data_IF_431048114050
#
_entry.id   IF_431048114050
#
_cell.length_a   1.000
_cell.length_b   1.000
_cell.length_c   1.000
_cell.angle_alpha   90.00
_cell.angle_beta   90.00
_cell.angle_gamma   90.00
#
_symmetry.space_group_name_H-M   'P 1'
#
loop_
_entity.id
_entity.type
_entity.pdbx_description
1 polymer ?
#
# COMPACT_ATOMS: atom_id res chain seq x y z
N UNK A 1 -23.61 -8.58 9.88
CA UNK A 1 -22.27 -8.57 8.81
C UNK A 1 -22.60 -7.60 7.63
N UNK A 2 -20.89 -6.81 7.74
CA UNK A 2 -21.07 -5.81 6.60
C UNK A 2 -21.26 -6.49 5.05
N UNK A 3 -22.32 -5.62 4.44
CA UNK A 3 -22.03 -6.16 2.82
C UNK A 3 -20.55 -5.94 2.49
N UNK A 4 -19.61 -5.11 1.96
CA UNK A 4 -18.52 -4.65 1.64
C UNK A 4 -18.55 -4.30 0.13
N UNK A 5 -17.72 -4.57 -0.68
CA UNK A 5 -17.30 -4.38 -1.85
C UNK A 5 -16.84 -5.57 -2.21
N UNK A 6 -17.49 -6.03 -3.53
CA UNK A 6 -16.71 -6.84 -4.43
C UNK A 6 -15.47 -7.18 -4.27
N UNK A 7 -14.81 -5.76 -4.86
CA UNK A 7 -13.51 -5.98 -5.76
C UNK A 7 -12.97 -4.94 -4.41
N UNK A 8 -11.80 -5.20 -3.60
CA UNK A 8 -11.02 -4.42 -3.30
C UNK A 8 -9.46 -4.44 -3.20
N UNK A 9 -8.90 -2.85 -3.87
CA UNK A 9 -7.55 -3.23 -4.13
C UNK A 9 -6.92 -1.96 -3.80
N UNK A 10 -5.58 -2.79 -2.82
CA UNK A 10 -4.97 -2.26 -2.19
C UNK A 10 -3.22 -2.06 -2.67
N UNK A 11 -2.39 -1.85 -2.02
CA UNK A 11 -0.66 -1.53 -1.87
C UNK A 11 -0.22 -1.50 -0.96
N UNK A 12 1.24 -1.82 -0.66
CA UNK A 12 1.53 -1.36 0.71
C UNK A 12 1.76 -0.07 1.04
N UNK A 13 1.63 0.40 2.01
CA UNK A 13 1.38 1.75 2.39
C UNK A 13 2.66 2.78 1.62
N UNK A 14 3.67 2.26 1.99
CA UNK A 14 5.22 2.89 1.17
C UNK A 14 4.58 3.23 -0.43
N UNK A 15 3.53 2.35 -1.32
CA UNK A 15 3.25 2.34 -2.25
C UNK A 15 2.21 2.92 -2.58
N UNK A 16 1.28 3.49 -1.18
CA UNK A 16 0.01 4.34 -1.92
C UNK A 16 0.12 5.83 -1.43
N UNK A 17 1.63 6.46 -0.90
CA UNK A 17 1.58 7.75 0.35
C UNK A 17 1.91 8.30 -1.36
N UNK A 18 1.25 9.55 -1.24
CA UNK A 18 1.54 10.85 -2.56
C UNK A 18 3.46 10.63 -2.45
N UNK A 19 3.67 10.60 -3.58
CA UNK A 19 4.98 10.83 -4.18
C UNK A 19 5.32 12.15 -4.92
N UNK A 20 4.71 12.80 -4.72
CA UNK A 20 5.03 14.31 -5.84
C UNK A 20 6.05 15.31 -4.81
N UNK A 21 7.28 15.54 -5.59
CA UNK A 21 7.79 15.96 -4.84
C UNK A 21 9.32 16.04 -3.69
N UNK A 22 9.15 14.46 -3.74
CA UNK A 22 10.26 13.95 -2.48
C UNK A 22 11.02 12.44 -2.77
N UNK A 23 12.56 13.82 -3.50
CA UNK A 23 13.46 12.61 -3.67
C UNK A 23 13.72 10.92 -2.51
N UNK A 24 12.93 11.23 -1.48
CA UNK A 24 13.22 10.33 -0.76
C UNK A 24 12.04 8.97 -1.01
N UNK A 25 11.32 8.72 -2.25
CA UNK A 25 10.18 8.12 -2.55
C UNK A 25 10.87 7.25 -3.10
N UNK A 26 11.84 7.55 -3.85
CA UNK A 26 12.43 6.17 -4.79
C UNK A 26 12.89 5.54 -3.55
N UNK A 27 13.95 5.75 -2.35
CA UNK A 27 14.16 4.98 -1.83
C UNK A 27 13.43 4.62 -0.68
N UNK A 28 12.21 4.84 -0.26
CA UNK A 28 10.88 4.73 1.07
C UNK A 28 11.05 3.19 0.68
N UNK A 29 10.93 2.59 -0.60
CA UNK A 29 10.18 0.99 -0.56
C UNK A 29 11.91 0.64 -0.19
N UNK A 30 12.99 0.59 -0.18
CA UNK A 30 14.30 0.26 -0.17
C UNK A 30 14.73 0.47 0.84
N UNK A 31 14.75 1.62 2.06
CA UNK A 31 15.09 1.74 3.09
C UNK A 31 14.69 0.38 4.09
N UNK A 32 15.63 0.41 4.93
CA UNK A 32 15.57 -0.82 6.07
C UNK A 32 14.58 0.04 6.80
N UNK A 33 13.55 -0.68 7.83
CA UNK A 33 12.33 -0.78 8.36
C UNK A 33 13.00 0.18 9.75
N UNK A 34 14.38 -0.08 10.06
CA UNK A 34 14.60 0.90 11.41
C UNK A 34 14.71 2.52 11.01
N UNK A 35 14.54 2.88 9.54
CA UNK A 35 14.84 4.40 9.31
C UNK A 35 13.47 4.87 9.00
N UNK A 36 12.36 4.06 9.81
CA UNK A 36 10.43 4.53 9.69
C UNK A 36 10.72 5.42 10.98
N UNK A 37 11.54 5.60 12.10
CA UNK A 37 11.32 6.53 13.22
C UNK A 37 11.63 7.69 12.69
N UNK A 38 12.99 7.95 11.52
CA UNK A 38 13.51 9.00 11.57
C UNK A 38 12.39 9.55 10.54
N UNK A 39 11.89 9.22 9.64
CA UNK A 39 10.90 9.59 8.66
C UNK A 39 10.00 10.18 9.35
N UNK A 40 9.74 9.31 10.83
CA UNK A 40 8.45 9.70 11.39
C UNK A 40 8.85 11.06 12.50
N UNK A 41 10.00 11.53 12.58
CA UNK A 41 10.45 12.14 13.72
C UNK A 41 10.86 13.63 12.38
N UNK A 42 11.20 13.48 11.21
CA UNK A 42 11.85 14.83 10.54
C UNK A 42 10.57 14.64 9.24
N UNK A 43 9.86 14.03 8.67
CA UNK A 43 8.98 14.25 7.99
C UNK A 43 7.14 13.51 8.68
N UNK A 44 6.85 14.20 9.37
CA UNK A 44 6.00 13.36 9.62
C UNK A 44 4.50 13.02 9.09
N UNK A 45 4.68 14.24 8.10
CA UNK A 45 3.68 14.43 6.78
C UNK A 45 3.50 13.31 5.86
N UNK A 46 4.55 12.54 5.72
CA UNK A 46 4.63 11.23 5.06
C UNK A 46 3.56 10.38 4.78
N UNK A 47 2.92 9.95 6.43
CA UNK A 47 1.77 9.41 6.79
C UNK A 47 0.52 9.89 6.31
N UNK A 48 0.48 11.12 6.06
CA UNK A 48 -0.75 11.87 5.89
C UNK A 48 -0.86 11.31 4.39
N UNK A 49 -2.31 11.03 4.54
CA UNK A 49 -3.18 10.22 3.14
C UNK A 49 -4.39 10.98 3.55
N UNK A 50 -4.53 11.01 1.96
CA UNK A 50 -5.91 11.64 1.85
C UNK A 50 -6.94 10.67 1.15
N UNK A 51 -8.51 11.08 1.90
CA UNK A 51 -9.12 10.14 1.43
C UNK A 51 -10.46 11.07 0.78
N UNK A 52 -11.44 10.14 0.10
CA UNK A 52 -12.41 10.76 -0.60
C UNK A 52 -13.42 10.70 0.62
N UNK A 53 -14.54 11.02 0.47
CA UNK A 53 -15.74 11.19 1.56
C UNK A 53 -16.06 9.63 2.18
N UNK A 54 -15.98 8.91 0.89
CA UNK A 54 -16.21 7.79 1.11
C UNK A 54 -15.02 6.34 1.63
N UNK A 55 -14.23 6.89 2.04
CA UNK A 55 -13.00 6.68 2.75
C UNK A 55 -12.21 5.83 1.64
N UNK A 56 -12.49 5.78 0.53
CA UNK A 56 -11.91 5.33 -0.41
C UNK A 56 -10.19 6.36 -0.94
N UNK A 57 -9.21 5.59 -1.32
CA UNK A 57 -7.62 6.59 -1.58
C UNK A 57 -7.80 7.16 -2.07
N UNK A 58 -7.53 8.16 -2.19
CA UNK A 58 -6.80 9.33 -2.98
C UNK A 58 -5.67 9.21 -4.18
N UNK A 59 -4.82 8.29 -3.54
CA UNK A 59 -3.53 8.58 -3.91
C UNK A 59 -3.61 7.03 -4.00
N UNK A 60 -2.51 6.72 -5.13
CA UNK A 60 -2.65 5.02 -5.54
C UNK A 60 -1.27 5.06 -6.42
N UNK A 61 -0.86 3.82 -6.84
CA UNK A 61 -0.07 3.45 -7.88
C UNK A 61 -0.41 3.84 -9.45
N UNK A 62 -0.06 4.13 -10.45
CA UNK A 62 -0.46 4.17 -11.44
C UNK A 62 -1.34 2.76 -12.14
N UNK A 63 -0.96 2.23 -11.90
CA UNK A 63 -1.77 0.76 -12.31
C UNK A 63 -2.48 0.27 -11.36
N UNK A 64 -2.94 0.22 -9.88
CA UNK A 64 -4.37 0.23 -9.56
C UNK A 64 -4.71 1.28 -9.91
N UNK A 65 -5.05 2.71 -10.25
CA UNK A 65 -6.51 2.95 -10.66
C UNK A 65 -6.51 2.44 -12.52
N UNK A 66 -5.54 2.45 -13.06
CA UNK A 66 -6.19 1.38 -14.12
C UNK A 66 -6.75 0.36 -14.13
N UNK A 67 -6.13 -0.56 -13.29
CA UNK A 67 -7.11 -1.74 -12.60
C UNK A 67 -8.09 -1.47 -11.86
N UNK A 68 -8.66 -0.32 -11.36
CA UNK A 68 -9.86 -0.13 -10.90
C UNK A 68 -10.95 0.42 -11.48
N UNK A 69 -10.20 1.13 -12.69
CA UNK A 69 -11.48 1.57 -14.16
C UNK A 69 -11.80 0.57 -14.53
N UNK A 70 -10.75 -0.55 -15.46
CA UNK A 70 -11.09 -1.61 -15.87
C UNK A 70 -12.33 -2.87 -15.24
N UNK A 71 -12.19 -2.54 -13.58
CA UNK A 71 -13.08 -3.83 -13.01
C UNK A 71 -14.29 -2.76 -12.91
N UNK A 72 -14.39 -1.67 -12.60
CA UNK A 72 -15.33 -0.92 -12.45
C UNK A 72 -16.37 -0.55 -13.61
N UNK A 73 -15.57 -0.94 -14.91
CA UNK A 73 -16.35 -1.36 -16.24
C UNK A 73 -17.23 -2.76 -16.61
N UNK A 74 -16.47 -3.60 -16.17
CA UNK A 74 -17.15 -5.03 -15.59
C UNK A 74 -18.08 -5.29 -14.52
N UNK A 75 -18.19 -4.63 -13.34
CA UNK A 75 -18.79 -4.61 -12.22
C UNK A 75 -19.15 -4.09 -11.88
N UNK A 76 -19.21 -2.56 -12.16
CA UNK A 76 -19.83 -1.27 -12.13
C UNK A 76 -18.81 -1.03 -10.81
N UNK A 77 -18.97 0.57 -10.92
CA UNK A 77 -18.22 1.83 -10.03
C UNK A 77 -18.35 1.52 -8.50
N UNK A 78 -19.46 1.26 -7.89
CA UNK A 78 -20.01 0.72 -6.28
C UNK A 78 -19.80 -0.42 -6.17
N UNK A 79 -19.03 -1.34 -6.73
CA UNK A 79 -18.45 -2.97 -5.91
C UNK A 79 -17.43 -2.61 -5.98
N UNK A 80 -16.47 -2.08 -6.85
CA UNK A 80 -14.63 -1.85 -7.02
C UNK A 80 -14.21 -0.61 -5.74
N UNK A 81 -12.98 -1.09 -4.99
CA UNK A 81 -12.71 0.20 -4.61
C UNK A 81 -11.23 0.31 -4.00
N UNK A 82 -10.10 1.25 -4.51
CA UNK A 82 -8.93 1.50 -4.10
C UNK A 82 -9.26 1.62 -2.69
N UNK A 83 -8.56 1.09 -1.74
CA UNK A 83 -8.10 1.78 -0.18
C UNK A 83 -6.52 1.63 0.28
N UNK A 84 -6.45 2.50 1.09
CA UNK A 84 -4.92 2.16 2.33
C UNK A 84 -5.15 1.08 3.06
N UNK A 85 -4.15 0.46 3.04
CA UNK A 85 -3.97 -0.93 4.05
C UNK A 85 -4.95 -0.88 5.39
N UNK A 86 -4.79 0.36 5.98
CA UNK A 86 -5.28 0.60 7.37
C UNK A 86 -6.63 0.88 6.87
N UNK A 87 -7.18 0.96 6.43
CA UNK A 87 -8.88 0.73 6.00
C UNK A 87 -9.30 -0.40 5.12
N UNK A 88 -8.23 -1.02 4.54
CA UNK A 88 -8.98 -2.16 4.70
C UNK A 88 -10.20 -3.02 4.92
N UNK A 89 -10.06 -3.26 5.87
CA UNK A 89 -11.52 -4.15 7.14
C UNK A 89 -12.86 -2.75 6.93
N UNK A 90 -12.76 -1.55 6.33
CA UNK A 90 -13.84 -0.62 6.15
C UNK A 90 -14.91 -1.47 4.64
N UNK A 91 -14.11 -2.10 3.72
CA UNK A 91 -14.21 -2.40 2.11
C UNK A 91 -14.54 -4.24 2.55
N UNK A 92 -14.16 -4.54 3.33
CA UNK A 92 -14.25 -6.08 3.38
C UNK A 92 -15.64 -6.75 3.92
N UNK A 93 -16.44 -7.39 3.42
CA UNK A 93 -17.88 -7.80 3.82
C UNK A 93 -17.79 -8.86 3.42
N UNK A 94 -19.19 -9.23 3.24
CA UNK A 94 -20.01 -10.57 3.15
C UNK A 94 -20.03 -10.77 1.63
N UNK A 95 -20.08 -9.67 0.99
CA UNK A 95 -20.04 -9.84 -1.05
C UNK A 95 -18.60 -9.54 -1.20
N UNK A 96 -17.39 -9.69 -0.44
CA UNK A 96 -16.13 -9.17 -0.87
C UNK A 96 -15.62 -10.85 -1.52
N UNK A 97 -15.40 -10.57 -3.12
CA UNK A 97 -14.94 -11.67 -3.85
C UNK A 97 -13.54 -11.93 -4.16
N UNK A 98 -13.12 -10.64 -4.11
CA UNK A 98 -11.59 -10.46 -4.33
C UNK A 98 -11.21 -9.25 -3.62
N UNK A 99 -10.08 -9.94 -2.95
CA UNK A 99 -8.75 -8.83 -2.68
C UNK A 99 -7.53 -8.78 -2.99
N UNK A 100 -7.76 -7.49 -3.78
CA UNK A 100 -5.94 -7.75 -4.48
C UNK A 100 -4.90 -6.31 -4.24
N UNK A 101 -3.83 -6.86 -4.05
CA UNK A 101 -2.43 -6.44 -3.82
C UNK A 101 -1.38 -6.61 -4.80
N UNK A 102 -1.53 -5.11 -4.97
CA UNK A 102 -0.19 -4.51 -5.83
C UNK A 102 0.81 -4.59 -5.18
N UNK A 103 2.13 -5.11 -5.43
CA UNK A 103 3.66 -4.34 -4.81
C UNK A 103 4.20 -4.89 -5.54
N UNK A 104 5.56 -4.26 -6.17
CA UNK A 104 7.01 -4.43 -6.67
C UNK A 104 7.97 -4.94 -5.74
N UNK A 105 7.72 -5.16 -4.68
CA UNK A 105 9.16 -5.62 -4.01
C UNK A 105 8.51 -6.18 -2.64
N UNK A 106 7.75 -7.34 -2.79
CA UNK A 106 7.15 -8.30 -1.49
C UNK A 106 7.75 -8.55 -0.54
N UNK A 107 9.07 -9.28 -1.23
CA UNK A 107 9.93 -10.04 -0.52
C UNK A 107 11.77 -9.13 -0.25
N UNK A 108 11.49 -7.93 -0.95
CA UNK A 108 12.36 -7.30 -0.27
C UNK A 108 13.80 -7.53 -1.46
N UNK A 109 13.86 -8.43 -2.35
CA UNK A 109 15.52 -8.71 -2.56
C UNK A 109 15.27 -8.01 -4.08
N UNK A 110 14.74 -7.14 -4.53
CA UNK A 110 15.33 -6.08 -5.52
C UNK A 110 16.81 -5.83 -5.35
N UNK A 111 17.16 -5.67 -6.87
CA UNK A 111 18.54 -4.96 -6.21
C UNK A 111 18.75 -3.58 -5.87
N UNK A 112 17.52 -2.55 -5.45
CA UNK A 112 17.65 -1.58 -5.25
C UNK A 112 17.55 -1.61 -3.67
N UNK A 113 17.09 -2.34 -3.19
CA UNK A 113 16.72 -2.75 -1.63
C UNK A 113 18.15 -3.49 -1.01
N UNK A 114 18.79 -4.24 -2.35
CA UNK A 114 20.09 -5.35 -1.41
C UNK A 114 20.83 -4.09 -1.21
N UNK A 115 20.88 -3.03 -1.78
CA UNK A 115 21.91 -2.08 -2.43
C UNK A 115 21.75 -1.13 -1.44
N UNK A 116 20.29 -0.36 -1.00
CA UNK A 116 20.13 0.36 0.48
C UNK A 116 20.41 -0.34 1.79
N UNK A 117 20.20 -1.17 1.51
CA UNK A 117 20.32 -2.12 3.02
C UNK A 117 21.88 -2.33 3.76
N UNK A 118 22.64 -2.62 2.36
CA UNK A 118 23.86 -2.69 2.24
C UNK A 118 24.48 -1.50 3.05
N UNK A 119 24.19 -0.48 2.06
CA UNK A 119 24.98 0.82 2.28
C UNK A 119 24.58 1.41 4.08
N UNK A 120 23.26 1.23 4.32
CA UNK A 120 22.78 1.90 6.05
C UNK A 120 23.35 0.62 7.15
N UNK A 121 24.17 -0.42 6.32
CA UNK A 121 24.71 -1.75 7.35
C UNK A 121 23.91 -2.34 7.98
N UNK A 122 22.88 -2.76 7.54
CA UNK A 122 21.93 -3.79 7.82
C UNK A 122 21.31 -4.72 6.43
N UNK A 123 21.53 -6.03 7.41
CA UNK A 123 20.65 -7.05 6.53
C UNK A 123 19.13 -7.10 7.17
N UNK A 124 18.71 -5.79 7.57
CA UNK A 124 17.37 -5.69 7.83
C UNK A 124 16.43 -5.82 6.71
N UNK A 125 14.82 -6.58 6.94
CA UNK A 125 14.11 -6.68 6.35
C UNK A 125 13.94 -5.04 5.71
N UNK A 126 13.56 -4.78 4.51
CA UNK A 126 13.27 -3.33 3.85
C UNK A 126 11.52 -2.90 4.37
N UNK A 127 11.58 -1.85 4.31
CA UNK A 127 10.19 -1.44 4.83
C UNK A 127 9.05 -1.81 4.01
N UNK A 128 9.01 -1.74 2.54
CA UNK A 128 8.12 -2.33 1.76
C UNK A 128 7.71 -3.57 2.25
N UNK A 129 8.82 -4.50 2.09
CA UNK A 129 8.56 -6.23 2.50
C UNK A 129 7.53 -6.10 3.38
N UNK A 130 7.99 -5.32 4.81
CA UNK A 130 7.38 -5.60 6.06
C UNK A 130 6.41 -4.64 5.88
N UNK A 131 5.80 -4.08 5.27
CA UNK A 131 4.39 -3.34 5.38
C UNK A 131 3.44 -4.52 3.87
N UNK A 132 4.30 -5.20 2.98
CA UNK A 132 3.64 -5.88 2.14
C UNK A 132 3.21 -7.43 3.17
N UNK A 133 4.11 -7.41 4.01
CA UNK A 133 3.81 -9.03 4.81
C UNK A 133 2.58 -8.57 5.71
N UNK A 134 2.81 -7.78 6.98
CA UNK A 134 1.66 -7.00 7.55
C UNK A 134 0.14 -6.96 6.67
N UNK A 135 -0.01 -6.18 5.27
CA UNK A 135 -0.95 -6.54 4.79
C UNK A 135 -1.57 -7.27 4.14
N UNK A 136 -0.53 -8.51 3.90
CA UNK A 136 -0.69 -10.20 3.89
C UNK A 136 -1.64 -10.36 5.31
N UNK A 137 -0.77 -10.46 6.34
CA UNK A 137 -1.58 -10.81 7.37
C UNK A 137 -2.83 -10.36 7.97
N UNK A 138 -2.78 -9.50 7.87
CA UNK A 138 -4.70 -8.38 7.67
C UNK A 138 -5.50 -8.65 7.01
N UNK A 139 -5.01 -8.89 5.65
CA UNK A 139 -6.01 -9.63 4.85
C UNK A 139 -6.57 -10.89 5.08
N UNK A 140 -5.53 -12.19 5.45
CA UNK A 140 -5.74 -13.59 5.78
C UNK A 140 -6.79 -13.25 7.00
N UNK A 141 -6.66 -12.68 8.32
CA UNK A 141 -7.22 -12.40 9.19
C UNK A 141 -9.03 -12.10 9.23
N UNK A 142 -9.54 -11.38 7.36
CA UNK A 142 -10.33 -10.99 7.74
C UNK A 142 -11.09 -12.12 6.99
#
# INVERSE_FOLDING_TARGET
>A
MKQGKQIVLTAPFTEMIDHAGYFIQMGMASIPIWMEWVMDKKYPEWRNVKRFDDGSAQTAPAGLRVLEKVMAQEFGDHNVVVCYPDDIDQFIGTNTKIVALSTHNPLGVTFAAGVYTSIFGSSREPINSHYAKKLFDRIRAN
#
